data_IF_174343499922
#
_entry.id   IF_174343499922
#
_cell.length_a   1.000
_cell.length_b   1.000
_cell.length_c   1.000
_cell.angle_alpha   90.00
_cell.angle_beta   90.00
_cell.angle_gamma   90.00
#
_symmetry.space_group_name_H-M   'P 1'
#
loop_
_entity.id
_entity.type
_entity.pdbx_description
1 polymer ?
#
# COMPACT_ATOMS: atom_id res chain seq x y z
N UNK A 1 -35.31 -19.88 -3.70
CA UNK A 1 -35.40 -18.77 -4.19
C UNK A 1 -34.15 -17.80 -4.08
N UNK A 2 -33.04 -18.14 -4.57
CA UNK A 2 -31.64 -16.92 -4.75
C UNK A 2 -31.43 -16.45 -5.16
N UNK A 3 -31.68 -14.59 -5.06
CA UNK A 3 -31.57 -13.56 -5.10
C UNK A 3 -30.00 -13.16 -5.39
N UNK A 4 -29.36 -13.41 -6.67
CA UNK A 4 -28.41 -12.70 -7.11
C UNK A 4 -28.49 -11.54 -7.68
N UNK A 5 -28.32 -10.42 -6.85
CA UNK A 5 -27.90 -8.91 -7.62
C UNK A 5 -26.86 -8.78 -7.46
N UNK A 6 -25.95 -8.97 -8.86
CA UNK A 6 -24.58 -8.52 -8.52
C UNK A 6 -25.23 -7.58 -9.79
N UNK A 7 -25.34 -6.27 -9.28
CA UNK A 7 -25.14 -4.98 -10.19
C UNK A 7 -23.92 -4.83 -10.35
N UNK A 8 -23.85 -4.81 -11.59
CA UNK A 8 -22.04 -4.88 -12.02
C UNK A 8 -22.18 -3.23 -12.47
N UNK A 9 -21.57 -2.17 -11.42
CA UNK A 9 -20.94 -1.05 -11.78
C UNK A 9 -20.28 -0.76 -12.37
N UNK A 10 -20.59 -0.75 -14.25
CA UNK A 10 -19.44 -0.31 -15.05
C UNK A 10 -18.27 0.15 -14.67
N UNK A 11 -17.23 -0.50 -14.53
CA UNK A 11 -15.95 0.15 -14.23
C UNK A 11 -15.80 1.18 -15.01
N UNK A 12 -15.09 2.64 -15.17
CA UNK A 12 -14.51 3.31 -16.25
C UNK A 12 -13.46 2.39 -16.57
N UNK A 13 -13.74 2.79 -18.46
CA UNK A 13 -12.32 2.07 -18.87
C UNK A 13 -11.71 2.42 -18.59
N UNK A 14 -10.84 2.48 -17.76
CA UNK A 14 -9.35 3.15 -17.31
C UNK A 14 -8.97 3.13 -16.07
N UNK A 15 -7.71 3.42 -15.77
CA UNK A 15 -7.40 3.69 -14.20
C UNK A 15 -7.95 4.87 -13.59
N UNK A 16 -8.11 4.26 -12.12
CA UNK A 16 -8.50 5.34 -11.53
C UNK A 16 -7.28 6.77 -11.11
N UNK A 17 -5.96 5.78 -11.13
CA UNK A 17 -5.14 6.90 -11.19
C UNK A 17 -4.15 6.36 -12.25
N UNK A 18 -3.32 7.61 -13.09
CA UNK A 18 -2.82 7.45 -13.65
C UNK A 18 -1.35 8.21 -14.04
N UNK A 19 0.19 7.42 -13.63
CA UNK A 19 1.05 8.23 -13.79
C UNK A 19 2.18 8.10 -14.25
N UNK A 20 2.91 9.32 -15.57
CA UNK A 20 3.56 8.92 -16.54
C UNK A 20 4.74 9.89 -16.05
N UNK A 21 5.83 9.57 -16.37
CA UNK A 21 6.82 10.12 -16.22
C UNK A 21 7.13 11.82 -15.07
N UNK A 22 6.66 10.86 -13.78
CA UNK A 22 6.32 12.19 -12.71
C UNK A 22 7.83 11.81 -12.08
N UNK A 23 8.07 13.59 -12.03
CA UNK A 23 9.31 14.36 -11.90
C UNK A 23 9.17 15.21 -10.61
N UNK A 24 10.29 14.69 -9.47
CA UNK A 24 9.86 15.88 -8.42
C UNK A 24 10.88 16.36 -8.11
N UNK A 25 11.68 18.03 -8.29
CA UNK A 25 12.75 18.20 -7.94
C UNK A 25 12.85 19.46 -6.81
N UNK A 26 14.04 19.20 -5.57
CA UNK A 26 13.55 20.39 -4.62
C UNK A 26 15.05 20.58 -4.52
N UNK A 27 15.05 21.82 -5.17
CA UNK A 27 16.74 22.63 -5.73
C UNK A 27 17.58 22.10 -6.62
N UNK A 28 18.30 21.54 -6.28
CA UNK A 28 19.76 21.08 -7.05
C UNK A 28 18.91 19.06 -6.57
N UNK A 29 18.27 19.07 -5.77
CA UNK A 29 18.36 17.49 -5.40
C UNK A 29 16.77 16.82 -6.28
N UNK A 30 16.87 15.91 -6.90
CA UNK A 30 15.94 15.48 -8.16
C UNK A 30 15.85 13.94 -6.64
N UNK A 31 14.04 14.26 -6.14
CA UNK A 31 13.10 13.09 -5.97
C UNK A 31 12.75 12.12 -6.10
N UNK A 32 11.77 12.60 -7.30
CA UNK A 32 11.45 11.49 -8.19
C UNK A 32 12.08 11.98 -9.34
N UNK A 33 12.34 10.69 -10.11
CA UNK A 33 13.29 10.87 -11.72
C UNK A 33 12.72 9.94 -12.61
N UNK A 34 11.21 10.17 -12.74
CA UNK A 34 10.23 8.98 -14.10
C UNK A 34 9.39 7.95 -13.35
N UNK A 35 8.95 8.34 -12.43
CA UNK A 35 7.80 7.38 -11.90
C UNK A 35 6.42 7.24 -12.70
N UNK A 36 6.59 5.89 -12.80
CA UNK A 36 5.32 5.37 -13.86
C UNK A 36 4.44 4.21 -13.33
N UNK A 37 3.25 4.51 -12.80
CA UNK A 37 2.35 3.41 -12.63
C UNK A 37 0.56 3.46 -12.84
N UNK A 38 -0.11 2.97 -12.95
CA UNK A 38 -1.25 3.24 -12.77
C UNK A 38 -2.01 2.34 -11.53
N UNK A 39 -3.33 2.39 -11.10
CA UNK A 39 -3.96 1.86 -9.92
C UNK A 39 -5.59 1.97 -10.91
N UNK A 40 -6.06 0.92 -10.69
CA UNK A 40 -6.95 0.39 -11.36
C UNK A 40 -8.60 0.37 -9.80
N UNK A 41 -9.66 0.43 -10.79
CA UNK A 41 -10.55 0.45 -9.44
C UNK A 41 -11.14 -0.65 -8.62
N UNK A 42 -11.19 0.03 -7.39
CA UNK A 42 -11.53 -1.51 -6.04
C UNK A 42 -9.79 -1.65 -5.80
N UNK A 43 -8.71 -1.80 -6.45
CA UNK A 43 -7.45 -2.53 -6.49
C UNK A 43 -6.53 -2.00 -4.94
N UNK A 44 -5.90 -2.61 -3.88
CA UNK A 44 -4.96 -2.46 -2.78
C UNK A 44 -3.94 -2.54 -3.31
N UNK A 45 -3.16 -1.07 -3.72
CA UNK A 45 -1.66 -0.65 -4.28
C UNK A 45 -0.88 -0.55 -2.93
N UNK A 46 0.30 -0.95 -2.71
CA UNK A 46 0.96 -0.45 -1.66
C UNK A 46 2.43 -0.14 -2.45
N UNK A 47 2.40 1.09 -2.31
CA UNK A 47 3.60 2.08 -3.06
C UNK A 47 5.08 1.54 -1.53
N UNK A 48 5.57 0.49 -1.93
CA UNK A 48 7.27 -0.02 -1.14
C UNK A 48 8.37 0.94 -1.44
N UNK A 49 9.06 1.04 -0.69
CA UNK A 49 10.47 2.09 -0.48
C UNK A 49 11.34 2.20 0.73
N UNK A 50 12.52 2.21 0.55
CA UNK A 50 12.93 2.53 1.98
C UNK A 50 12.85 3.65 2.08
N UNK A 51 13.51 3.95 3.33
CA UNK A 51 13.05 5.57 3.60
C UNK A 51 13.69 6.93 2.41
N UNK A 52 13.47 7.96 2.45
CA UNK A 52 13.88 8.88 0.95
C UNK A 52 13.92 8.62 0.06
N UNK A 53 12.98 7.21 -0.34
CA UNK A 53 12.90 7.22 -1.99
C UNK A 53 11.52 7.93 -2.74
N UNK A 54 11.20 8.73 -1.89
CA UNK A 54 10.16 9.64 -2.46
C UNK A 54 8.79 9.62 -2.23
N UNK A 55 8.31 8.10 -1.51
CA UNK A 55 7.07 7.83 -1.38
C UNK A 55 5.72 8.85 -0.92
N UNK A 56 6.12 9.44 0.07
CA UNK A 56 5.43 10.61 0.81
C UNK A 56 5.53 11.74 -0.13
N UNK A 57 6.53 12.00 -0.90
CA UNK A 57 6.08 12.51 -2.08
C UNK A 57 5.38 12.69 -2.84
N UNK A 58 5.26 11.27 -3.28
CA UNK A 58 4.29 10.80 -4.73
C UNK A 58 2.99 10.77 -3.75
N UNK A 59 2.48 10.52 -3.02
CA UNK A 59 1.13 10.16 -2.36
C UNK A 59 1.00 11.98 -2.45
N UNK A 60 1.60 12.93 -1.67
CA UNK A 60 1.30 14.44 -1.43
C UNK A 60 0.78 15.03 -3.28
N UNK A 61 1.74 14.46 -3.74
CA UNK A 61 1.45 15.03 -5.09
C UNK A 61 -0.33 14.01 -5.51
N UNK A 62 -0.24 13.13 -5.32
CA UNK A 62 -1.84 12.80 -6.33
C UNK A 62 -2.85 12.87 -5.56
N UNK A 63 -2.38 13.49 -3.68
CA UNK A 63 -3.27 14.17 -3.35
C UNK A 63 -3.48 15.63 -3.41
N UNK A 64 -3.30 16.12 -4.40
CA UNK A 64 -3.04 17.45 -4.78
C UNK A 64 -2.73 18.64 -3.55
N UNK A 65 -1.79 17.74 -2.70
CA UNK A 65 -1.02 19.15 -1.61
C UNK A 65 0.00 19.13 -2.65
N UNK A 66 1.02 18.95 -3.13
CA UNK A 66 1.47 19.09 -3.56
C UNK A 66 1.40 19.35 -5.66
N UNK A 67 2.19 20.06 -5.72
CA UNK A 67 3.08 20.18 -7.22
C UNK A 67 4.16 19.80 -8.06
N UNK A 68 3.98 18.62 -8.95
CA UNK A 68 4.98 18.05 -9.42
C UNK A 68 5.67 19.33 -10.05
N UNK A 69 7.20 18.92 -10.66
CA UNK A 69 8.12 19.43 -11.73
C UNK A 69 7.81 18.83 -12.95
N UNK A 70 7.28 17.96 -13.28
CA UNK A 70 7.05 17.65 -14.54
C UNK A 70 6.23 16.30 -14.28
N UNK A 71 5.90 15.59 -15.83
CA UNK A 71 5.00 14.42 -15.90
C UNK A 71 3.66 14.70 -16.08
N UNK A 72 3.20 13.69 -15.87
CA UNK A 72 1.55 13.46 -16.06
C UNK A 72 0.58 12.92 -15.75
N UNK A 73 -0.24 13.84 -14.67
CA UNK A 73 -0.83 12.91 -13.53
C UNK A 73 -2.54 13.06 -14.08
N UNK A 74 -3.24 11.80 -13.89
CA UNK A 74 -4.95 11.91 -13.90
C UNK A 74 -5.13 11.08 -12.61
N UNK A 75 -6.04 11.61 -11.52
CA UNK A 75 -6.64 11.22 -10.56
C UNK A 75 -7.98 11.47 -10.23
N UNK A 76 -9.20 10.44 -10.42
CA UNK A 76 -10.69 10.05 -10.40
C UNK A 76 -10.61 11.31 -11.86
N UNK A 77 -9.79 10.94 -13.30
CA UNK A 77 -9.96 11.63 -14.35
C UNK A 77 -9.84 12.98 -14.52
N UNK A 78 -8.65 13.65 -13.31
CA UNK A 78 -8.27 15.07 -12.96
C UNK A 78 -7.14 15.42 -12.92
N UNK A 79 -6.34 16.36 -13.34
CA UNK A 79 -5.12 16.53 -12.80
C UNK A 79 -4.94 16.78 -11.49
N UNK A 80 -4.32 16.26 -10.28
CA UNK A 80 -4.46 17.03 -8.78
C UNK A 80 -3.91 18.54 -8.45
N UNK A 81 -3.26 18.79 -9.82
CA UNK A 81 -2.60 20.23 -9.29
C UNK A 81 -3.56 21.47 -9.28
N UNK A 82 -4.78 20.98 -10.20
CA UNK A 82 -5.64 21.86 -10.11
C UNK A 82 -7.14 21.39 -10.30
N UNK A 83 -7.49 20.69 -9.28
CA UNK A 83 -8.93 19.99 -8.64
C UNK A 83 -9.39 21.22 -7.70
N UNK A 84 -11.02 21.11 -7.59
CA UNK A 84 -11.87 21.59 -6.83
C UNK A 84 -12.18 20.55 -5.76
N UNK A 85 -13.21 21.55 -4.82
CA UNK A 85 -13.63 20.75 -3.54
C UNK A 85 -14.69 19.14 -3.99
N UNK A 86 -15.11 19.34 -5.03
CA UNK A 86 -16.00 17.97 -5.91
C UNK A 86 -14.80 17.39 -5.96
N UNK A 87 -13.53 17.28 -6.25
CA UNK A 87 -12.77 15.55 -6.51
C UNK A 87 -12.41 15.69 -4.99
N UNK A 88 -11.83 16.78 -4.13
CA UNK A 88 -11.47 16.13 -3.08
C UNK A 88 -12.69 15.40 -1.96
N UNK A 89 -13.40 15.44 -2.29
CA UNK A 89 -14.64 14.78 -1.83
C UNK A 89 -14.79 13.58 -2.10
N UNK A 90 -14.35 13.26 -3.17
CA UNK A 90 -14.23 11.58 -3.94
C UNK A 90 -13.03 10.97 -3.29
N UNK A 91 -11.93 11.91 -2.51
CA UNK A 91 -10.79 11.41 -2.14
C UNK A 91 -10.47 11.35 -0.90
N UNK A 92 -10.01 10.36 0.00
CA UNK A 92 -9.70 10.31 1.53
C UNK A 92 -8.43 10.36 1.65
N UNK A 93 -8.13 10.54 2.86
CA UNK A 93 -6.98 10.76 3.29
C UNK A 93 -6.27 10.38 4.83
N UNK A 94 -5.65 9.80 5.05
CA UNK A 94 -5.49 9.40 6.15
C UNK A 94 -4.13 9.99 6.67
N UNK A 95 -3.65 10.79 7.64
CA UNK A 95 -2.62 11.38 7.56
C UNK A 95 -1.79 10.56 9.05
N UNK A 96 -0.58 10.76 9.14
CA UNK A 96 0.55 9.78 9.84
C UNK A 96 0.10 10.55 11.54
N UNK A 97 0.08 11.98 11.43
CA UNK A 97 -0.39 12.82 12.85
C UNK A 97 -1.73 13.41 12.64
N UNK A 98 -2.69 13.29 13.01
CA UNK A 98 -4.03 14.28 13.25
C UNK A 98 -3.92 14.90 14.73
N UNK A 99 -4.17 16.59 14.78
CA UNK A 99 -4.18 17.52 16.11
C UNK A 99 -5.76 17.95 15.47
N UNK A 100 -6.76 17.58 16.46
CA UNK A 100 -7.55 17.14 16.79
C UNK A 100 -8.17 18.14 17.82
N UNK A 101 -9.69 17.82 18.42
CA UNK A 101 -10.17 18.43 19.50
C UNK A 101 -10.38 17.68 20.51
N UNK A 102 -9.14 17.22 21.27
CA UNK A 102 -9.05 16.54 22.37
C UNK A 102 -10.22 16.19 23.50
N UNK A 103 -10.58 17.22 23.66
CA UNK A 103 -12.11 16.86 24.25
C UNK A 103 -13.12 16.45 23.92
N UNK A 104 -13.72 16.43 21.59
CA UNK A 104 -14.53 16.06 21.94
C UNK A 104 -14.78 14.53 21.91
N UNK A 105 -15.73 13.83 21.27
CA UNK A 105 -16.21 12.63 21.44
C UNK A 105 -16.07 11.91 20.10
N UNK A 106 -15.47 10.73 19.31
CA UNK A 106 -15.33 10.10 18.09
C UNK A 106 -16.85 10.66 16.94
N UNK A 107 -17.83 10.66 17.55
CA UNK A 107 -19.24 10.87 17.19
C UNK A 107 -19.55 12.25 17.27
N UNK A 108 -19.30 12.93 17.70
CA UNK A 108 -18.93 14.67 17.84
C UNK A 108 -18.18 14.97 16.79
N UNK A 109 -17.21 14.27 16.53
CA UNK A 109 -15.93 14.81 15.31
C UNK A 109 -16.04 14.08 14.13
N UNK A 110 -17.00 13.25 14.18
CA UNK A 110 -16.92 12.43 12.81
C UNK A 110 -18.53 12.97 12.08
N UNK A 111 -19.69 12.98 13.18
CA UNK A 111 -20.45 14.19 12.44
C UNK A 111 -20.25 15.27 12.18
N UNK A 112 -19.30 15.85 12.75
CA UNK A 112 -18.82 17.25 12.44
C UNK A 112 -18.13 17.46 10.64
N UNK A 113 -17.16 16.16 10.66
CA UNK A 113 -16.62 16.44 9.04
C UNK A 113 -17.38 15.74 8.65
N UNK A 114 -18.66 15.16 8.26
CA UNK A 114 -19.42 14.76 7.71
C UNK A 114 -20.34 15.35 7.20
N UNK A 115 -20.70 16.33 7.86
CA UNK A 115 -21.42 17.67 7.15
C UNK A 115 -21.13 18.44 6.14
N UNK A 116 -19.16 18.46 5.98
CA UNK A 116 -18.61 19.21 4.96
C UNK A 116 -19.32 17.86 3.63
N UNK A 117 -19.11 16.90 3.42
CA UNK A 117 -19.32 16.24 2.60
C UNK A 117 -20.94 16.09 2.02
N UNK A 118 -22.06 16.58 2.96
CA UNK A 118 -23.13 16.33 2.63
C UNK A 118 -23.54 17.28 0.94
N UNK A 119 -22.87 18.46 0.74
CA UNK A 119 -23.14 18.93 -0.43
C UNK A 119 -22.75 18.23 -1.84
N UNK A 120 -22.00 17.17 -1.33
CA UNK A 120 -21.39 16.29 -2.51
C UNK A 120 -22.05 14.84 -2.60
N UNK A 121 -23.00 14.74 -1.67
CA UNK A 121 -24.14 13.42 -2.09
C UNK A 121 -24.54 13.38 -3.35
N UNK A 122 -24.71 11.93 -3.90
CA UNK A 122 -25.28 11.98 -5.11
C UNK A 122 -26.52 10.60 -5.39
N UNK A 123 -27.26 10.63 -6.05
CA UNK A 123 -28.08 9.24 -5.79
C UNK A 123 -26.79 7.70 -6.31
N UNK A 124 -26.12 7.80 -6.69
CA UNK A 124 -25.66 6.75 -6.82
C UNK A 124 -24.33 6.52 -5.80
N UNK A 125 -24.30 8.14 -4.60
CA UNK A 125 -22.90 8.23 -3.82
C UNK A 125 -23.13 9.01 -3.08
N UNK A 126 -24.19 8.25 -1.88
CA UNK A 126 -24.92 8.89 -0.52
C UNK A 126 -23.50 9.29 0.68
N UNK A 127 -23.74 10.99 0.59
CA UNK A 127 -22.49 11.18 1.35
C UNK A 127 -23.13 11.83 2.33
N UNK A 128 -22.61 11.90 3.79
CA UNK A 128 -21.62 10.91 4.15
C UNK A 128 -21.95 9.48 4.40
N UNK A 129 -21.15 8.85 5.23
CA UNK A 129 -21.51 7.47 5.25
C UNK A 129 -22.64 8.26 6.94
N UNK A 130 -23.18 7.48 7.81
CA UNK A 130 -24.13 7.30 8.90
C UNK A 130 -23.12 7.06 9.95
N UNK A 131 -23.02 7.63 10.81
CA UNK A 131 -22.00 7.80 11.82
C UNK A 131 -22.01 6.97 12.51
N UNK A 132 -22.82 5.94 13.10
CA UNK A 132 -22.98 5.25 13.91
C UNK A 132 -22.60 3.77 13.09
N UNK A 133 -23.16 3.16 11.46
CA UNK A 133 -22.72 2.84 10.76
C UNK A 133 -20.74 2.59 11.01
N UNK A 134 -20.54 3.89 10.47
CA UNK A 134 -19.05 4.12 10.38
C UNK A 134 -18.07 4.06 11.78
N UNK A 135 -18.97 3.67 12.66
CA UNK A 135 -18.33 3.93 14.20
C UNK A 135 -18.68 2.18 14.48
N UNK A 136 -19.43 1.07 13.70
CA UNK A 136 -19.32 -0.02 13.92
C UNK A 136 -18.21 -0.54 13.12
N UNK A 137 -18.04 -0.21 11.62
CA UNK A 137 -17.58 -0.78 10.84
C UNK A 137 -15.66 -0.29 10.99
N UNK A 138 -15.57 0.43 11.93
CA UNK A 138 -14.21 0.74 12.68
C UNK A 138 -13.84 0.38 13.87
N UNK A 139 -14.70 0.01 14.36
CA UNK A 139 -15.22 -0.99 15.89
C UNK A 139 -14.72 0.30 17.33
N UNK A 140 -15.51 1.32 16.48
CA UNK A 140 -15.19 2.21 17.58
C UNK A 140 -17.14 2.82 18.71
N UNK A 141 -18.31 1.69 18.05
CA UNK A 141 -19.28 2.12 18.90
C UNK A 141 -18.53 2.47 20.27
N UNK A 142 -18.40 1.05 20.85
CA UNK A 142 -18.18 1.40 22.55
C UNK A 142 -17.61 2.46 22.84
N UNK A 143 -16.95 3.37 22.02
CA UNK A 143 -16.15 4.58 22.56
C UNK A 143 -16.63 5.65 22.05
N UNK A 144 -17.67 5.46 21.17
CA UNK A 144 -18.10 6.80 20.29
C UNK A 144 -18.87 8.00 21.19
N UNK A 145 -19.10 8.26 22.53
CA UNK A 145 -18.67 9.29 23.47
C UNK A 145 -18.18 9.35 24.78
N UNK A 146 -17.13 8.58 24.51
CA UNK A 146 -15.61 8.61 25.08
C UNK A 146 -14.87 10.00 24.53
N UNK A 147 -14.18 10.62 25.41
CA UNK A 147 -13.21 11.86 24.81
C UNK A 147 -11.65 11.16 24.54
N UNK A 148 -11.95 11.88 23.21
CA UNK A 148 -10.70 11.23 21.93
C UNK A 148 -9.77 11.46 23.08
N UNK A 149 -9.50 12.28 23.61
CA UNK A 149 -8.03 12.15 24.51
C UNK A 149 -8.04 11.00 25.74
N UNK A 150 -8.43 10.06 25.25
CA UNK A 150 -8.72 9.06 26.46
C UNK A 150 -8.39 7.58 25.32
N UNK A 151 -8.51 7.82 24.21
CA UNK A 151 -8.29 6.72 23.42
C UNK A 151 -7.03 6.13 23.55
N UNK A 152 -6.54 4.99 23.59
CA UNK A 152 -5.25 4.15 23.15
C UNK A 152 -4.96 4.68 21.76
N UNK A 153 -3.52 4.77 21.67
CA UNK A 153 -3.01 4.81 20.19
C UNK A 153 -3.89 3.90 18.79
N UNK A 154 -4.49 2.53 19.38
CA UNK A 154 -4.88 1.91 18.00
C UNK A 154 -6.35 2.11 17.75
N UNK A 155 -7.24 2.65 18.91
CA UNK A 155 -7.97 3.19 19.03
C UNK A 155 -8.61 4.53 17.90
N UNK A 156 -7.03 5.42 18.27
CA UNK A 156 -6.89 6.69 17.93
C UNK A 156 -6.93 6.41 16.19
N UNK A 157 -6.09 5.87 15.98
CA UNK A 157 -5.50 5.25 14.41
C UNK A 157 -6.94 4.45 14.01
N UNK A 158 -7.79 4.08 14.48
CA UNK A 158 -9.28 3.83 13.77
C UNK A 158 -9.94 4.75 13.53
N UNK A 159 -10.32 6.16 14.92
CA UNK A 159 -10.86 7.41 14.36
C UNK A 159 -10.24 7.85 13.06
N UNK A 160 -8.80 8.14 13.00
CA UNK A 160 -8.34 8.99 11.66
C UNK A 160 -8.53 8.12 10.52
N UNK A 161 -8.46 6.59 10.64
CA UNK A 161 -8.99 5.91 9.20
C UNK A 161 -10.58 6.33 9.01
N UNK A 162 -11.47 6.53 9.87
CA UNK A 162 -12.88 6.33 10.10
C UNK A 162 -12.98 8.55 9.79
N UNK A 163 -12.42 9.32 10.10
CA UNK A 163 -11.88 10.44 9.31
C UNK A 163 -11.96 10.81 7.72
N UNK A 164 -10.82 9.80 7.45
CA UNK A 164 -10.38 9.81 6.13
C UNK A 164 -11.55 9.22 5.29
N UNK A 165 -12.26 8.23 5.48
CA UNK A 165 -13.36 7.67 5.12
C UNK A 165 -15.16 8.08 5.39
N UNK A 166 -14.93 9.13 6.37
CA UNK A 166 -16.62 9.28 6.10
C UNK A 166 -17.12 10.25 5.28
N UNK A 167 -16.32 10.96 4.46
CA UNK A 167 -16.91 11.64 2.97
C UNK A 167 -17.46 10.18 1.82
N UNK A 168 -16.65 8.56 2.33
CA UNK A 168 -17.67 7.64 1.29
C UNK A 168 -16.39 7.88 -0.29
N UNK A 169 -15.32 7.56 0.02
CA UNK A 169 -14.22 8.19 -0.83
C UNK A 169 -13.73 6.92 -1.81
N UNK A 170 -14.08 7.18 -3.50
CA UNK A 170 -13.71 6.42 -4.38
C UNK A 170 -12.24 5.88 -4.05
N UNK A 171 -11.21 7.00 -3.68
CA UNK A 171 -9.64 6.42 -3.78
C UNK A 171 -9.11 6.93 -2.17
N UNK A 172 -8.96 5.99 -1.40
CA UNK A 172 -8.14 6.34 -0.05
C UNK A 172 -6.68 6.26 -0.09
N UNK A 173 -6.13 7.08 0.13
CA UNK A 173 -4.73 7.11 0.18
C UNK A 173 -4.34 7.20 2.14
N UNK A 174 -3.51 6.20 2.50
CA UNK A 174 -2.21 5.81 3.67
C UNK A 174 -1.15 6.02 3.48
N UNK A 175 -0.55 6.92 4.41
CA UNK A 175 0.78 7.08 4.18
C UNK A 175 1.22 6.52 5.74
N UNK A 176 2.53 5.36 5.29
CA UNK A 176 2.65 4.65 6.60
C UNK A 176 1.56 4.22 7.73
N UNK A 177 0.19 3.75 7.27
CA UNK A 177 -0.82 3.58 8.33
C UNK A 177 -0.51 2.89 9.53
N UNK A 178 0.90 1.98 10.02
CA UNK A 178 0.86 1.00 11.02
C UNK A 178 1.75 2.03 11.13
N UNK A 179 2.38 2.81 10.92
CA UNK A 179 3.87 3.39 11.94
C UNK A 179 3.80 3.44 12.87
N UNK A 180 4.84 2.50 14.29
CA UNK A 180 4.47 2.53 15.47
C UNK A 180 3.60 1.89 16.59
N UNK A 181 2.71 0.81 15.24
CA UNK A 181 1.79 -0.16 16.49
C UNK A 181 2.40 -1.21 16.47
N UNK A 182 1.75 -1.49 17.77
CA UNK A 182 1.41 -2.99 18.63
C UNK A 182 1.03 -4.47 17.55
N UNK A 183 1.72 -5.12 17.27
CA UNK A 183 1.06 -6.64 16.76
C UNK A 183 -0.43 -6.83 16.53
N UNK A 184 -0.91 -6.47 17.63
CA UNK A 184 -2.22 -6.80 17.93
C UNK A 184 -3.22 -5.32 16.77
N UNK A 185 -2.75 -4.33 17.27
CA UNK A 185 -3.48 -2.75 16.64
C UNK A 185 -3.14 -3.05 15.48
N UNK A 186 -1.54 -3.51 14.62
CA UNK A 186 -1.83 -3.91 12.89
C UNK A 186 -2.41 -4.88 12.55
N UNK A 187 -2.50 -5.94 13.58
CA UNK A 187 -3.94 -7.01 12.52
C UNK A 187 -4.84 -6.18 12.74
N UNK A 188 -5.48 -5.75 13.39
CA UNK A 188 -6.75 -5.24 13.60
C UNK A 188 -7.05 -4.18 12.42
N UNK A 189 -5.72 -3.00 12.08
CA UNK A 189 -5.94 -2.55 11.21
C UNK A 189 -5.88 -3.04 9.54
N UNK A 190 -4.92 -4.49 9.33
CA UNK A 190 -5.40 -5.03 8.02
C UNK A 190 -6.58 -5.78 7.52
N UNK A 191 -7.15 -5.90 8.63
CA UNK A 191 -8.41 -6.14 8.79
C UNK A 191 -9.58 -5.44 8.40
N UNK A 192 -9.74 -3.99 8.53
CA UNK A 192 -10.18 -3.04 8.71
C UNK A 192 -10.14 -2.73 7.02
N UNK A 193 -8.63 -2.62 6.62
CA UNK A 193 -8.32 -2.47 5.26
C UNK A 193 -9.32 -3.16 4.11
N UNK A 194 -8.85 -4.79 4.54
CA UNK A 194 -10.00 -5.28 3.73
C UNK A 194 -11.13 -5.39 3.50
N UNK A 195 -11.54 -5.25 4.30
CA UNK A 195 -12.60 -4.66 5.01
C UNK A 195 -13.39 -3.04 4.19
N UNK A 196 -12.85 -2.39 4.27
CA UNK A 196 -13.15 -0.80 3.53
C UNK A 196 -12.82 -1.47 1.82
N UNK A 197 -11.96 -2.02 1.33
CA UNK A 197 -11.78 -2.48 0.05
C UNK A 197 -13.10 -3.48 -0.42
N UNK A 198 -13.53 -4.36 0.51
CA UNK A 198 -14.73 -5.17 -0.14
C UNK A 198 -16.37 -4.52 0.04
N UNK A 199 -16.55 -3.50 1.02
CA UNK A 199 -17.48 -2.60 1.36
C UNK A 199 -18.31 -2.07 0.26
N UNK A 200 -17.45 -0.63 -0.18
CA UNK A 200 -17.92 0.29 -1.15
C UNK A 200 -17.06 0.17 -2.44
N UNK A 201 -16.26 -1.19 -3.04
CA UNK A 201 -15.11 -0.90 -4.02
C UNK A 201 -13.89 0.22 -3.81
N UNK A 202 -13.70 0.44 -2.31
CA UNK A 202 -12.92 1.34 -1.97
C UNK A 202 -11.46 1.45 -3.11
N UNK A 203 -10.84 1.89 -4.19
CA UNK A 203 -9.56 1.96 -4.39
C UNK A 203 -9.06 2.46 -3.20
N UNK A 204 -7.55 2.06 -3.03
CA UNK A 204 -6.76 2.29 -1.89
C UNK A 204 -4.98 2.07 -2.34
N UNK A 205 -4.31 3.38 -2.27
CA UNK A 205 -3.07 3.79 -2.46
C UNK A 205 -2.80 3.47 -0.90
N UNK A 206 -1.69 2.79 -0.34
CA UNK A 206 -1.13 3.16 0.96
C UNK A 206 0.65 3.15 0.46
N UNK A 207 1.30 3.70 1.48
CA UNK A 207 2.75 3.54 1.14
C UNK A 207 3.68 3.08 2.61
N UNK A 208 3.96 2.00 2.41
CA UNK A 208 4.55 1.34 3.51
C UNK A 208 6.49 0.85 3.63
N UNK A 209 7.22 1.07 4.41
CA UNK A 209 8.65 -0.28 4.24
C UNK A 209 8.68 -1.18 4.75
N UNK A 210 7.53 -1.70 5.65
CA UNK A 210 7.12 -2.77 5.82
C UNK A 210 6.80 -3.68 4.84
N UNK A 211 7.56 -5.08 4.56
CA UNK A 211 6.94 -6.04 3.72
C UNK A 211 6.14 -6.52 4.11
N UNK A 212 6.21 -7.03 5.11
CA UNK A 212 5.08 -7.91 5.96
C UNK A 212 3.44 -7.44 5.77
N UNK A 213 3.67 -5.96 5.41
CA UNK A 213 2.23 -4.94 5.75
C UNK A 213 1.90 -5.28 4.25
N UNK A 214 2.58 -4.60 3.45
CA UNK A 214 3.01 -4.81 1.69
C UNK A 214 2.19 -6.39 1.59
N UNK A 215 2.92 -7.57 1.82
CA UNK A 215 2.47 -8.57 1.76
C UNK A 215 0.98 -9.21 1.88
N UNK A 216 0.39 -8.67 2.75
CA UNK A 216 -0.87 -8.80 3.41
C UNK A 216 -1.83 -7.85 3.50
N UNK A 217 -1.75 -6.99 2.79
CA UNK A 217 -2.71 -6.13 2.69
C UNK A 217 -2.68 -5.85 0.46
N UNK A 218 -1.68 -5.82 0.13
CA UNK A 218 -1.77 -5.21 -1.35
C UNK A 218 -1.89 -6.76 -2.32
N UNK A 219 -2.78 -6.17 -3.49
CA UNK A 219 -3.49 -6.94 -4.53
C UNK A 219 -1.81 -6.56 -5.11
N UNK A 220 -1.44 -5.53 -5.37
CA UNK A 220 -0.17 -5.03 -6.21
C UNK A 220 0.76 -4.48 -5.17
N UNK A 221 2.27 -4.88 -5.48
CA UNK A 221 3.53 -3.85 -5.06
C UNK A 221 4.27 -3.43 -5.71
N UNK A 222 4.04 -1.83 -5.74
CA UNK A 222 5.49 -1.36 -6.51
C UNK A 222 6.57 -0.89 -5.74
N UNK A 223 7.56 -1.38 -6.24
CA UNK A 223 8.56 -0.51 -5.43
C UNK A 223 9.66 0.55 -5.77
N UNK A 224 9.21 1.70 -4.76
CA UNK A 224 10.03 2.71 -5.23
C UNK A 224 11.39 2.81 -4.78
N UNK A 225 12.36 2.86 -5.70
CA UNK A 225 14.09 3.33 -4.99
C UNK A 225 14.64 4.16 -5.89
N UNK A 226 15.62 4.94 -5.50
CA UNK A 226 16.11 6.14 -6.22
C UNK A 226 15.57 7.12 -7.24
N UNK A 227 13.80 7.00 -6.40
CA UNK A 227 13.39 8.06 -7.55
C UNK A 227 12.64 6.92 -8.93
N UNK A 228 12.72 6.19 -9.05
CA UNK A 228 11.71 5.13 -10.03
C UNK A 228 11.24 4.20 -9.53
N UNK A 229 10.64 3.57 -9.97
CA UNK A 229 9.93 2.71 -9.95
C UNK A 229 11.29 1.19 -10.73
N UNK A 230 11.00 0.21 -9.71
CA UNK A 230 11.99 -0.60 -10.00
C UNK A 230 11.33 -2.34 -10.41
N UNK A 231 10.02 -2.09 -9.71
CA UNK A 231 9.37 -3.76 -9.92
C UNK A 231 7.82 -2.95 -9.28
N UNK A 232 7.17 -3.50 -10.30
CA UNK A 232 6.11 -3.92 -10.13
C UNK A 232 5.12 -4.82 -10.33
N UNK A 233 4.09 -5.59 -9.65
CA UNK A 233 3.68 -6.93 -9.10
C UNK A 233 3.07 -7.46 -8.35
N UNK A 234 2.12 -8.69 -8.23
CA UNK A 234 1.65 -8.93 -6.85
C UNK A 234 2.90 -8.93 -5.95
N UNK A 235 2.95 -9.57 -4.75
CA UNK A 235 3.80 -10.18 -3.76
C UNK A 235 4.62 -11.32 -4.00
N UNK A 236 3.80 -12.12 -4.62
CA UNK A 236 3.69 -13.33 -4.96
C UNK A 236 5.09 -13.44 -6.37
N UNK A 237 4.39 -12.64 -7.33
CA UNK A 237 4.79 -12.31 -8.90
C UNK A 237 6.68 -11.81 -8.47
N UNK A 238 6.77 -10.48 -7.19
CA UNK A 238 8.16 -10.27 -7.28
C UNK A 238 8.81 -11.72 -6.87
N UNK A 239 7.70 -12.45 -5.60
CA UNK A 239 9.37 -13.02 -5.23
C UNK A 239 9.37 -14.38 -5.91
N UNK A 240 8.61 -14.70 -7.24
CA UNK A 240 9.00 -15.33 -8.18
C UNK A 240 9.76 -15.02 -9.37
N UNK A 241 9.62 -13.61 -9.42
CA UNK A 241 10.89 -13.15 -10.27
C UNK A 241 12.01 -13.04 -9.85
N UNK A 242 12.41 -13.33 -8.89
CA UNK A 242 13.78 -13.29 -7.87
C UNK A 242 14.58 -14.50 -7.52
N UNK A 243 12.94 -15.50 -6.99
CA UNK A 243 13.68 -17.01 -6.84
C UNK A 243 14.14 -17.75 -7.90
N UNK A 244 15.39 -17.77 -8.04
CA UNK A 244 15.87 -18.16 -9.24
C UNK A 244 15.90 -20.26 -9.22
N UNK A 245 15.67 -20.36 -7.92
CA UNK A 245 15.21 -21.97 -7.42
C UNK A 245 14.56 -21.89 -6.08
N UNK A 246 13.57 -22.68 -5.58
CA UNK A 246 13.55 -23.02 -3.98
C UNK A 246 14.31 -23.55 -3.18
N UNK A 247 14.84 -23.32 -1.96
CA UNK A 247 15.46 -24.13 -1.35
C UNK A 247 14.90 -25.22 -0.89
N UNK A 248 15.43 -26.37 -1.03
CA UNK A 248 14.88 -27.68 0.37
C UNK A 248 16.11 -27.83 0.69
N UNK A 249 15.64 -27.67 2.36
CA UNK A 249 16.48 -27.84 3.68
C UNK A 249 15.81 -29.22 4.08
N UNK A 250 16.74 -30.35 4.92
CA UNK A 250 16.75 -31.73 5.53
C UNK A 250 17.18 -31.56 6.24
N UNK A 251 17.20 -32.46 6.92
CA UNK A 251 18.19 -33.50 8.28
C UNK A 251 18.39 -34.89 7.71
N UNK A 252 18.90 -36.04 7.74
CA UNK A 252 19.17 -37.09 8.22
C UNK A 252 20.26 -37.27 8.69
N UNK A 253 20.20 -38.50 9.66
CA UNK A 253 21.47 -39.10 10.52
C UNK A 253 22.31 -38.10 11.16
N UNK A 254 21.31 -37.20 11.40
CA UNK A 254 22.32 -35.62 12.13
C UNK A 254 22.71 -35.10 11.11
N UNK A 255 22.67 -35.47 10.13
CA UNK A 255 23.81 -34.36 8.86
C UNK A 255 22.18 -33.48 8.36
N UNK A 256 22.52 -32.46 7.60
CA UNK A 256 22.11 -31.04 7.33
C UNK A 256 21.86 -31.10 5.94
N UNK A 257 21.10 -31.12 4.80
CA UNK A 257 21.52 -31.06 3.52
C UNK A 257 20.60 -30.09 2.27
N UNK A 258 20.94 -29.13 1.82
CA UNK A 258 20.23 -28.04 0.93
C UNK A 258 20.32 -28.11 -0.43
N UNK A 259 19.19 -28.42 -1.01
CA UNK A 259 19.21 -28.93 -2.67
C UNK A 259 18.31 -27.49 -2.83
N UNK A 260 18.89 -26.66 -4.06
CA UNK A 260 18.17 -25.64 -4.60
C UNK A 260 17.90 -26.68 -5.96
N UNK A 261 16.05 -25.98 -6.35
CA UNK A 261 15.02 -26.55 -7.27
C UNK A 261 14.46 -25.81 -7.49
N UNK A 262 14.07 -25.70 -9.07
CA UNK A 262 12.77 -25.16 -9.63
C UNK A 262 11.34 -26.19 -9.59
N UNK A 263 11.39 -27.12 -9.12
CA UNK A 263 9.94 -27.65 -8.49
C UNK A 263 10.16 -28.40 -7.61
N UNK A 264 10.07 -27.58 -6.45
CA UNK A 264 10.65 -28.27 -4.52
C UNK A 264 9.68 -29.37 -4.37
N UNK A 265 8.18 -29.24 -5.05
CA UNK A 265 7.06 -30.23 -5.22
C UNK A 265 7.48 -31.84 -5.01
N UNK A 266 8.23 -31.56 -6.67
CA UNK A 266 8.65 -32.89 -7.36
C UNK A 266 9.94 -33.74 -6.43
N UNK A 267 10.51 -32.47 -5.89
CA UNK A 267 12.33 -33.02 -5.42
C UNK A 267 11.94 -33.49 -3.69
N UNK A 268 10.64 -33.13 -3.27
CA UNK A 268 10.32 -33.39 -2.14
C UNK A 268 9.11 -34.92 -2.19
N UNK A 269 8.93 -34.82 -3.10
CA UNK A 269 8.18 -35.88 -3.64
C UNK A 269 9.51 -37.27 -3.26
N UNK A 270 10.58 -36.77 -4.26
CA UNK A 270 11.95 -37.96 -4.76
C UNK A 270 12.57 -38.12 -3.65
N UNK A 271 12.48 -37.25 -2.54
CA UNK A 271 13.14 -37.42 -1.26
C UNK A 271 12.61 -38.56 -0.27
N UNK A 272 11.15 -38.16 -0.21
CA UNK A 272 10.72 -39.21 0.39
C UNK A 272 10.68 -40.80 -0.18
N UNK A 273 10.54 -40.34 -1.61
CA UNK A 273 10.53 -41.87 -2.06
C UNK A 273 11.96 -42.97 -1.95
N UNK A 274 12.99 -41.55 -1.94
CA UNK A 274 14.47 -42.16 -1.73
C UNK A 274 14.58 -42.54 -0.58
N UNK A 275 14.62 -42.09 0.84
CA UNK A 275 14.77 -42.16 2.17
C UNK A 275 13.72 -42.37 3.32
N UNK A 276 12.60 -41.91 2.42
CA UNK A 276 11.24 -42.03 3.13
C UNK A 276 11.29 -41.44 5.42
N UNK A 277 10.95 -42.34 6.31
CA UNK A 277 10.79 -41.70 7.20
C UNK A 277 12.11 -40.87 7.53
N UNK A 278 13.47 -41.49 7.33
CA UNK A 278 14.98 -40.89 7.47
C UNK A 278 14.98 -39.15 6.98
N UNK A 279 14.21 -38.77 6.52
CA UNK A 279 13.83 -37.21 6.36
C UNK A 279 13.33 -36.66 7.61
N UNK A 280 14.16 -35.62 8.07
CA UNK A 280 14.07 -35.12 9.01
C UNK A 280 13.95 -33.38 8.94
N UNK A 281 13.65 -32.45 9.96
CA UNK A 281 13.83 -30.95 9.77
C UNK A 281 13.20 -30.74 8.35
N UNK A 282 12.49 -31.11 7.57
CA UNK A 282 11.94 -30.97 6.16
C UNK A 282 11.72 -28.99 6.10
N UNK A 283 12.50 -28.57 5.61
CA UNK A 283 11.71 -26.80 5.50
C UNK A 283 11.83 -26.75 3.42
N UNK A 284 10.78 -26.05 3.36
CA UNK A 284 10.69 -25.50 2.21
C UNK A 284 11.24 -24.16 1.65
N UNK A 285 11.99 -23.44 1.37
CA UNK A 285 12.02 -22.14 1.08
C UNK A 285 11.99 -21.81 0.05
N UNK A 286 10.84 -20.69 0.00
CA UNK A 286 10.80 -20.14 -1.55
C UNK A 286 11.29 -18.81 -1.15
N UNK A 287 11.22 -17.98 -2.09
CA UNK A 287 11.88 -16.49 -1.85
C UNK A 287 10.89 -15.80 -2.21
N UNK A 288 10.95 -14.90 -0.93
CA UNK A 288 9.91 -14.25 -0.14
C UNK A 288 9.77 -12.54 -0.79
N UNK A 289 8.83 -12.16 -0.68
CA UNK A 289 8.92 -10.66 -0.86
C UNK A 289 10.17 -9.88 -0.58
N UNK A 290 10.43 -10.25 0.89
CA UNK A 290 11.62 -10.12 1.35
C UNK A 290 12.93 -9.86 0.46
N UNK A 291 13.39 -11.34 0.14
CA UNK A 291 14.40 -11.70 -0.46
C UNK A 291 14.50 -10.58 -2.79
N UNK A 292 13.43 -10.66 -2.87
CA UNK A 292 12.86 -9.81 -4.07
C UNK A 292 13.23 -8.20 -3.57
N UNK A 293 13.08 -7.72 -2.89
CA UNK A 293 12.53 -6.41 -2.36
C UNK A 293 14.52 -6.42 -2.28
N UNK A 294 15.52 -6.77 -1.54
CA UNK A 294 16.59 -6.63 -1.33
C UNK A 294 17.10 -6.90 -2.60
N UNK A 295 16.81 -7.69 -2.95
CA UNK A 295 17.82 -8.43 -4.44
C UNK A 295 17.46 -6.54 -5.66
N UNK A 296 16.10 -6.09 -5.93
CA UNK A 296 16.05 -5.40 -6.86
C UNK A 296 16.49 -4.11 -6.29
N UNK A 297 16.26 -3.67 -4.63
CA UNK A 297 16.87 -2.40 -4.46
C UNK A 297 18.40 -2.23 -4.58
N UNK A 298 19.13 -3.47 -4.54
CA UNK A 298 20.59 -3.43 -4.60
C UNK A 298 21.32 -3.25 -5.91
N UNK A 299 20.56 -4.29 -6.61
CA UNK A 299 21.07 -4.10 -8.13
C UNK A 299 20.38 -2.64 -8.30
N UNK A 300 19.39 -1.92 -8.50
CA UNK A 300 19.44 -0.61 -8.97
C UNK A 300 20.40 0.62 -8.05
N UNK A 301 20.94 0.07 -6.77
CA UNK A 301 21.82 0.80 -6.11
C UNK A 301 23.34 0.51 -7.26
N UNK A 302 23.70 -0.14 -6.99
CA UNK A 302 24.99 -0.98 -7.84
C UNK A 302 24.87 -0.48 -9.02
N UNK A 303 24.02 -0.34 -9.91
CA UNK A 303 23.71 0.21 -11.42
C UNK A 303 24.03 1.53 -11.14
N UNK A 304 23.31 2.39 -10.42
CA UNK A 304 23.34 4.08 -10.04
C UNK A 304 25.12 4.22 -9.86
N UNK A 305 25.35 3.12 -8.62
CA UNK A 305 27.11 3.52 -8.25
C UNK A 305 28.20 3.00 -9.82
N UNK A 306 27.89 2.26 -10.30
CA UNK A 306 28.52 2.15 -11.47
C UNK A 306 28.31 3.24 -12.62
N UNK A 307 27.29 3.96 -12.82
CA UNK A 307 27.01 4.87 -13.03
C UNK A 307 27.32 5.71 -13.15
N UNK A 308 27.38 6.11 -11.90
CA UNK A 308 27.69 7.74 -11.74
C UNK A 308 29.01 7.26 -11.73
N UNK A 309 30.27 6.35 -11.26
CA UNK A 309 31.59 5.73 -11.35
C UNK A 309 31.92 5.91 -13.18
N UNK A 310 31.34 5.91 -14.33
CA UNK A 310 31.24 6.18 -15.12
C UNK A 310 31.35 7.57 -15.74
N UNK A 311 29.95 7.90 -15.55
CA UNK A 311 30.43 9.54 -15.55
C UNK A 311 31.57 10.37 -15.11
N UNK A 312 32.23 9.68 -13.72
CA UNK A 312 32.77 10.84 -13.15
C UNK A 312 34.42 10.57 -13.98
N UNK A 313 34.38 9.24 -14.23
CA UNK A 313 35.74 9.00 -14.85
C UNK A 313 35.84 9.36 -16.81
N UNK A 314 34.52 10.04 -17.32
CA UNK A 314 34.23 10.88 -18.37
C UNK A 314 34.33 11.95 -18.44
N UNK A 315 34.32 12.70 -17.12
CA UNK A 315 34.63 14.03 -16.62
C UNK A 315 36.04 14.71 -16.35
N UNK A 316 36.31 13.24 -15.94
CA UNK A 316 38.22 13.15 -15.47
C UNK A 316 39.07 12.90 -16.69
N UNK A 317 38.58 12.52 -17.85
CA UNK A 317 39.58 12.25 -19.16
C UNK A 317 39.25 13.59 -20.05
N UNK A 318 38.38 14.47 -19.85
CA UNK A 318 38.12 16.07 -20.50
C UNK A 318 39.07 17.18 -19.71
#
# INVERSE_FOLDING_TARGET
>A
MILTASGERGAPDGPVVSVRDLRMRYGDNDVLTGVEFDIHAGEVLCLLGPNGAGKTTTIEILEGFRIRSAGEITVLGEDPASVGESWRARTGVVLQSWRDHPRWTPRRLLTQIGGYYEPYSTPEQTRPWDVEELMDIVGLTELADRKISTLSGGQRRRLDVAMGIVGRPELLFLDEPTAGFDPQARRDFHHLVHRLADLDNTTILLTTHDLDEAEKLADRVVILAGGRIVADDSAEGLALRVAGESEVRWSRDGERFVHSTDDATRFVRELFLQYGEDVEDLEVHRASLEDAYLTLVQQHESGSADQAARDFAEVATR
#
